data_IF_789516172024
#
_entry.id   IF_789516172024
#
_cell.length_a   1.000
_cell.length_b   1.000
_cell.length_c   1.000
_cell.angle_alpha   90.00
_cell.angle_beta   90.00
_cell.angle_gamma   90.00
#
_symmetry.space_group_name_H-M   'P 1'
#
loop_
_entity.id
_entity.type
_entity.pdbx_description
1 polymer ?
#
# COMPACT_ATOMS: atom_id res chain seq x y z
N UNK A 1 -0.29 -16.15 4.56
CA UNK A 1 -0.49 -15.70 4.45
C UNK A 1 -0.14 -15.09 2.93
N UNK A 2 1.56 -14.87 2.91
CA UNK A 2 2.12 -13.82 2.25
C UNK A 2 2.51 -14.50 0.89
N UNK A 3 2.89 -16.27 1.39
CA UNK A 3 3.17 -17.11 -0.18
C UNK A 3 2.44 -17.42 -1.72
N UNK A 4 1.48 -16.71 -1.66
CA UNK A 4 0.56 -16.81 -2.73
C UNK A 4 -0.66 -15.82 -3.08
N UNK A 5 -0.30 -14.38 -2.73
CA UNK A 5 -0.64 -13.18 -2.71
C UNK A 5 -0.35 -12.14 -3.95
N UNK A 6 -1.30 -11.34 -4.62
CA UNK A 6 -0.70 -10.24 -5.16
C UNK A 6 -0.54 -9.19 -3.95
N UNK A 7 0.66 -8.71 -4.09
CA UNK A 7 0.73 -7.42 -2.44
C UNK A 7 0.81 -5.93 -3.21
N UNK A 8 0.13 -5.36 -2.59
CA UNK A 8 -0.46 -4.03 -3.01
C UNK A 8 0.15 -3.08 -1.60
N UNK A 9 0.97 -2.51 -1.83
CA UNK A 9 1.49 -1.47 -0.76
C UNK A 9 1.01 0.19 -0.66
N UNK A 10 1.20 0.69 0.44
CA UNK A 10 0.78 2.61 0.77
C UNK A 10 2.41 3.18 -0.49
N UNK A 11 3.22 3.02 0.12
CA UNK A 11 4.58 2.93 -0.33
C UNK A 11 5.78 2.08 0.15
N UNK A 12 6.38 1.34 -0.88
CA UNK A 12 7.23 0.66 -0.91
C UNK A 12 8.23 0.70 0.28
N UNK A 13 8.91 1.99 0.68
CA UNK A 13 10.36 2.56 0.94
C UNK A 13 9.88 2.33 2.50
N UNK A 14 8.29 2.96 2.86
CA UNK A 14 7.53 2.94 4.02
C UNK A 14 7.29 1.36 4.67
N UNK A 15 6.42 0.51 3.90
CA UNK A 15 6.56 -0.37 3.92
C UNK A 15 7.69 -1.79 4.89
N UNK A 16 8.73 -1.33 3.29
CA UNK A 16 9.66 -2.46 4.19
C UNK A 16 10.26 -1.69 5.13
N UNK A 17 10.52 -0.68 5.87
CA UNK A 17 11.31 -0.28 6.16
C UNK A 17 10.23 -0.18 8.10
N UNK A 18 8.55 -0.10 8.21
CA UNK A 18 7.96 -0.02 8.87
C UNK A 18 7.43 -1.28 9.57
N UNK A 19 7.15 -2.07 8.77
CA UNK A 19 6.39 -3.54 8.61
C UNK A 19 6.68 -4.36 9.00
N UNK A 20 6.77 -4.67 10.35
CA UNK A 20 7.21 -5.96 11.22
C UNK A 20 7.07 -7.19 10.28
N UNK A 21 5.91 -7.56 10.44
CA UNK A 21 5.39 -8.63 9.26
C UNK A 21 5.65 -9.15 8.20
N UNK A 22 6.01 -8.30 7.25
CA UNK A 22 6.79 -8.67 5.92
C UNK A 22 7.97 -8.37 6.17
N UNK A 23 9.05 -7.47 6.93
CA UNK A 23 10.03 -7.74 7.12
C UNK A 23 10.46 -9.29 7.47
N UNK A 24 9.56 -10.09 8.43
CA UNK A 24 9.92 -11.37 9.22
C UNK A 24 9.45 -12.28 7.94
N UNK A 25 8.22 -11.89 7.31
CA UNK A 25 7.98 -12.60 5.85
C UNK A 25 8.80 -13.18 4.65
N UNK A 26 9.98 -12.09 5.00
CA UNK A 26 11.37 -11.80 3.84
C UNK A 26 12.15 -12.58 4.67
N UNK A 27 12.46 -11.89 5.66
CA UNK A 27 14.05 -13.08 6.33
C UNK A 27 13.34 -14.84 6.43
N UNK A 28 12.15 -14.99 6.59
CA UNK A 28 11.69 -16.46 6.24
C UNK A 28 11.61 -16.99 4.98
N UNK A 29 12.16 -16.41 3.84
CA UNK A 29 12.56 -16.69 2.33
C UNK A 29 11.00 -16.81 1.88
N UNK A 30 9.92 -16.49 2.65
CA UNK A 30 8.79 -16.49 2.02
C UNK A 30 7.98 -15.35 1.49
N UNK A 31 8.20 -14.50 1.35
CA UNK A 31 8.74 -13.05 0.19
C UNK A 31 9.39 -13.04 0.10
N UNK A 32 9.83 -12.87 -1.87
CA UNK A 32 11.06 -11.74 -2.10
C UNK A 32 11.04 -10.34 -1.99
N UNK A 33 11.92 -9.64 -1.41
CA UNK A 33 12.20 -8.45 -0.89
C UNK A 33 12.03 -7.37 -2.46
N UNK A 34 12.50 -8.33 -3.08
CA UNK A 34 12.55 -7.27 -4.34
C UNK A 34 11.20 -7.66 -5.48
N UNK A 35 10.98 -5.87 -5.70
CA UNK A 35 10.25 -5.55 -7.10
C UNK A 35 8.76 -6.36 -6.88
N UNK A 36 8.47 -7.00 -5.84
CA UNK A 36 6.73 -7.72 -6.14
C UNK A 36 5.97 -6.97 -5.68
N UNK A 37 6.04 -5.90 -5.17
CA UNK A 37 4.68 -5.40 -4.39
C UNK A 37 4.56 -3.91 -5.09
N UNK A 38 2.99 -3.79 -5.61
CA UNK A 38 2.70 -2.83 -6.19
C UNK A 38 2.50 -1.40 -5.66
N UNK A 39 2.43 -0.35 -5.63
CA UNK A 39 1.94 0.83 -5.17
C UNK A 39 0.69 0.96 -5.31
N UNK A 40 -0.22 1.09 -3.99
CA UNK A 40 -1.46 1.90 -5.12
C UNK A 40 -1.89 3.11 -5.66
N UNK A 41 -0.84 4.07 -5.93
CA UNK A 41 -0.96 5.08 -6.75
C UNK A 41 -0.17 4.39 -8.09
N UNK A 42 0.11 3.22 -8.21
CA UNK A 42 -0.02 2.58 -10.22
C UNK A 42 -0.78 2.12 -10.58
N UNK A 43 -2.16 1.94 -9.25
CA UNK A 43 -3.54 1.39 -9.95
C UNK A 43 -4.19 2.38 -10.96
N UNK A 44 -3.96 3.67 -10.92
CA UNK A 44 -4.57 4.21 -11.69
C UNK A 44 -6.60 4.91 -11.28
N UNK A 45 -7.34 5.73 -12.10
CA UNK A 45 -8.20 5.65 -11.40
C UNK A 45 -8.89 4.75 -12.85
N UNK A 46 -8.99 3.27 -12.34
CA UNK A 46 -9.82 2.51 -13.19
C UNK A 46 -10.06 1.04 -12.29
N UNK A 47 -11.09 0.42 -12.56
CA UNK A 47 -11.32 -1.20 -11.97
C UNK A 47 -9.72 -1.87 -12.40
N UNK A 48 -9.44 -2.00 -11.12
CA UNK A 48 -8.09 -3.19 -10.79
C UNK A 48 -8.31 -4.56 -11.64
N UNK A 49 -7.87 -5.03 -12.60
CA UNK A 49 -7.90 -6.30 -13.38
C UNK A 49 -7.90 -7.10 -12.21
N UNK A 50 -8.85 -8.32 -11.74
CA UNK A 50 -9.04 -9.40 -10.67
C UNK A 50 -8.22 -10.29 -11.64
N UNK A 51 -6.93 -9.92 -10.74
CA UNK A 51 -6.07 -11.27 -10.36
C UNK A 51 -6.75 -12.52 -10.40
N UNK A 52 -6.57 -13.68 -11.01
CA UNK A 52 -7.25 -14.98 -10.32
C UNK A 52 -6.55 -15.73 -9.53
N UNK A 53 -5.97 -15.33 -8.58
CA UNK A 53 -6.08 -15.12 -6.84
C UNK A 53 -6.53 -14.15 -5.67
N UNK A 54 -5.50 -14.75 -4.34
CA UNK A 54 -6.00 -13.62 -3.44
C UNK A 54 -5.38 -12.19 -3.44
N UNK A 55 -6.11 -11.30 -3.26
CA UNK A 55 -4.92 -10.04 -3.33
C UNK A 55 -4.72 -9.08 -1.92
N UNK A 56 -3.53 -8.52 -1.46
CA UNK A 56 -3.45 -8.50 0.05
C UNK A 56 -2.77 -6.89 0.30
N UNK A 57 -3.37 -5.80 1.07
CA UNK A 57 -3.19 -4.43 0.51
C UNK A 57 -2.36 -4.63 1.82
N UNK A 58 -1.55 -3.66 2.08
CA UNK A 58 -1.06 -3.68 3.34
C UNK A 58 -0.15 -2.14 3.38
N UNK A 59 -0.56 -1.50 4.31
CA UNK A 59 -0.44 0.19 5.17
C UNK A 59 0.27 0.21 6.43
N UNK A 60 1.11 1.31 5.71
CA UNK A 60 2.20 1.80 7.17
C UNK A 60 1.71 2.98 7.48
N UNK A 61 0.70 3.45 6.85
CA UNK A 61 0.90 5.38 6.43
C UNK A 61 1.44 6.00 5.87
N UNK A 62 0.92 6.97 5.15
CA UNK A 62 1.62 7.92 4.47
C UNK A 62 1.17 9.50 4.71
N UNK A 63 2.08 10.15 4.91
CA UNK A 63 1.63 11.58 5.69
C UNK A 63 0.80 12.36 4.77
N UNK A 64 1.43 11.95 3.49
CA UNK A 64 0.94 12.86 2.31
C UNK A 64 -0.46 12.80 2.27
N UNK A 65 -1.37 11.22 2.34
CA UNK A 65 -2.56 10.81 2.67
C UNK A 65 -3.48 11.76 3.83
N UNK A 66 -3.02 12.02 4.63
CA UNK A 66 -3.31 13.30 5.90
C UNK A 66 -3.28 14.53 5.57
N UNK A 67 -2.52 14.90 4.66
CA UNK A 67 -2.90 16.25 4.22
C UNK A 67 -3.11 16.38 3.63
N UNK A 68 -3.27 15.67 2.38
CA UNK A 68 -4.58 15.83 1.46
C UNK A 68 -5.96 15.64 2.04
N UNK A 69 -6.27 14.72 2.97
CA UNK A 69 -7.74 14.94 3.31
C UNK A 69 -7.84 16.41 4.30
N UNK A 70 -6.75 16.41 5.16
CA UNK A 70 -6.75 17.33 6.18
C UNK A 70 -7.08 19.12 5.10
N UNK A 71 -6.82 19.07 3.60
CA UNK A 71 -7.39 20.14 3.19
C UNK A 71 -8.35 19.93 2.20
N UNK A 72 -8.91 18.85 2.41
CA UNK A 72 -10.04 18.77 1.86
C UNK A 72 -11.37 19.36 3.22
N UNK A 73 -10.91 18.53 4.05
CA UNK A 73 -11.69 18.71 5.31
C UNK A 73 -11.91 21.05 5.37
N UNK A 74 -10.95 21.28 5.44
CA UNK A 74 -11.01 22.90 5.53
C UNK A 74 -11.62 23.38 4.16
N UNK A 75 -11.57 22.80 2.97
CA UNK A 75 -12.11 23.63 1.84
C UNK A 75 -13.60 23.39 1.62
N UNK A 76 -14.47 21.95 2.82
CA UNK A 76 -15.25 21.78 3.08
C UNK A 76 -16.46 22.69 3.77
N UNK A 77 -15.39 23.11 4.96
CA UNK A 77 -15.73 24.02 5.94
C UNK A 77 -15.76 25.26 6.05
N UNK A 78 -14.89 25.83 4.88
CA UNK A 78 -14.79 27.59 4.65
C UNK A 78 -14.73 27.29 2.85
N UNK A 79 -16.38 26.59 2.17
CA UNK A 79 -16.08 26.92 0.87
C UNK A 79 -15.91 28.59 0.72
N UNK A 80 -14.79 29.32 0.07
CA UNK A 80 -15.07 30.30 -0.88
C UNK A 80 -16.01 30.41 -1.46
#
# INVERSE_FOLDING_TARGET
>A
VYSAVELYVDSREAVWNASTCLRQASDQGIIAQTGWSKEIGELGAGPVPASGGSTLFKSVGVAAQDLVFARALIALADPA
#
